data_IF_703815115675
#
_entry.id   IF_703815115675
#
_cell.length_a   1.000
_cell.length_b   1.000
_cell.length_c   1.000
_cell.angle_alpha   90.00
_cell.angle_beta   90.00
_cell.angle_gamma   90.00
#
_symmetry.space_group_name_H-M   'P 1'
#
loop_
_entity.id
_entity.type
_entity.pdbx_description
1 polymer ?
#
# COMPACT_ATOMS: atom_id res chain seq x y z
N UNK A 1 -17.03 -9.44 4.52
CA UNK A 1 -16.33 -8.85 4.22
C UNK A 1 -16.18 -7.36 5.25
N UNK A 2 -14.96 -7.90 6.29
CA UNK A 2 -14.89 -6.53 7.22
C UNK A 2 -14.51 -5.73 6.66
N UNK A 3 -14.94 -4.23 6.86
CA UNK A 3 -15.38 -2.54 6.46
C UNK A 3 -14.34 -1.80 7.31
N UNK A 4 -13.59 -0.65 7.32
CA UNK A 4 -13.35 -0.17 8.13
C UNK A 4 -14.79 0.84 8.92
N UNK A 5 -14.41 1.05 10.05
CA UNK A 5 -14.99 2.26 10.32
C UNK A 5 -14.48 3.73 10.16
N UNK A 6 -15.78 4.56 9.84
CA UNK A 6 -15.47 5.76 9.53
C UNK A 6 -15.02 6.59 10.19
N UNK A 7 -14.42 6.39 12.12
CA UNK A 7 -13.76 6.68 12.59
C UNK A 7 -12.07 6.26 12.26
N UNK A 8 -12.09 5.19 12.30
CA UNK A 8 -11.09 4.92 11.97
C UNK A 8 -9.88 4.72 10.40
N UNK A 9 -11.08 5.26 9.55
CA UNK A 9 -10.39 5.87 8.05
C UNK A 9 -10.17 7.41 8.34
N UNK A 10 -10.92 8.14 8.89
CA UNK A 10 -10.63 9.48 9.07
C UNK A 10 -9.17 9.80 10.21
N UNK A 11 -9.30 8.84 11.16
CA UNK A 11 -7.53 8.74 12.11
C UNK A 11 -6.83 8.60 11.35
N UNK A 12 -6.66 7.10 10.72
CA UNK A 12 -5.71 6.74 9.86
C UNK A 12 -4.76 7.48 8.72
N UNK A 13 -6.38 7.91 7.54
CA UNK A 13 -5.62 8.42 6.64
C UNK A 13 -5.37 9.76 6.60
N UNK A 14 -5.93 10.50 7.61
CA UNK A 14 -5.49 11.94 7.55
C UNK A 14 -3.94 12.70 7.48
N UNK A 15 -3.78 12.95 6.45
CA UNK A 15 -2.40 13.79 5.95
C UNK A 15 -2.12 14.97 6.41
N UNK A 16 -2.60 15.53 7.54
CA UNK A 16 -2.62 16.59 8.34
C UNK A 16 -1.08 16.39 9.27
N UNK A 17 -0.14 17.45 8.55
CA UNK A 17 1.25 17.56 9.12
C UNK A 17 1.31 17.37 10.87
N UNK A 18 0.97 16.65 11.63
CA UNK A 18 0.66 16.41 13.27
C UNK A 18 2.24 16.95 13.48
N UNK A 19 2.18 18.43 14.18
CA UNK A 19 3.38 18.56 14.84
C UNK A 19 3.33 17.78 16.73
N UNK A 20 4.06 17.48 16.96
CA UNK A 20 4.06 16.39 18.15
C UNK A 20 3.50 17.82 19.35
N UNK A 21 1.92 17.65 19.65
CA UNK A 21 1.34 18.20 20.64
C UNK A 21 1.41 17.39 21.43
N UNK A 22 1.85 17.46 22.83
CA UNK A 22 1.63 16.63 23.94
C UNK A 22 0.31 16.55 24.40
N UNK A 23 -0.94 15.68 24.85
CA UNK A 23 -1.96 14.55 25.63
C UNK A 23 -2.82 14.46 23.71
N UNK A 24 -3.31 13.46 24.07
CA UNK A 24 -4.64 12.58 23.20
C UNK A 24 -2.83 11.85 22.03
N UNK A 25 -2.19 11.03 22.43
CA UNK A 25 -1.73 10.55 21.32
C UNK A 25 -2.39 9.14 20.73
N UNK A 26 -3.08 9.16 19.53
CA UNK A 26 -3.37 8.33 18.65
C UNK A 26 -2.41 7.79 17.91
N UNK A 27 -1.60 6.59 18.03
CA UNK A 27 -0.65 6.50 17.00
C UNK A 27 -1.12 6.16 15.75
N UNK A 28 -0.29 7.01 14.73
CA UNK A 28 -1.08 6.54 13.24
C UNK A 28 -0.32 5.31 12.96
N UNK A 29 -1.12 4.42 12.39
CA UNK A 29 -0.75 2.98 12.40
C UNK A 29 -0.67 2.44 11.06
N UNK A 30 0.19 1.63 10.49
CA UNK A 30 0.21 1.77 9.10
C UNK A 30 -1.16 0.84 8.63
N UNK A 31 -1.68 1.76 7.71
CA UNK A 31 -2.98 0.73 7.05
C UNK A 31 -2.62 0.80 5.57
N UNK A 32 -2.94 -0.50 4.99
CA UNK A 32 -2.96 -0.60 3.50
C UNK A 32 -4.39 -1.04 3.03
N UNK A 33 -4.95 -0.50 2.25
CA UNK A 33 -6.40 -1.02 1.24
C UNK A 33 -6.16 -0.75 0.29
N UNK A 34 -6.92 -2.28 -0.23
CA UNK A 34 -5.91 -2.83 -1.95
C UNK A 34 -7.83 -2.89 -2.37
N UNK A 35 -7.19 -2.70 -3.95
CA UNK A 35 -8.63 -3.58 -4.84
C UNK A 35 -7.74 -4.10 -5.92
N UNK A 36 -8.07 -5.29 -6.03
CA UNK A 36 -7.77 -6.31 -7.19
C UNK A 36 -9.10 -6.45 -8.12
N UNK A 37 -8.86 -5.74 -9.56
CA UNK A 37 -9.33 -5.40 -10.38
C UNK A 37 -9.22 -6.64 -11.72
N UNK A 38 -9.92 -7.43 -12.21
CA UNK A 38 -9.01 -8.56 -13.07
C UNK A 38 -9.76 -7.46 -14.55
N UNK A 39 -9.04 -7.83 -15.23
CA UNK A 39 -9.73 -7.15 -16.60
C UNK A 39 -10.41 -7.52 -17.23
N UNK A 40 -10.76 -8.48 -17.13
CA UNK A 40 -11.75 -9.05 -17.92
C UNK A 40 -12.92 -8.89 -17.64
N UNK A 41 -13.47 -7.98 -16.45
CA UNK A 41 -14.63 -7.67 -15.78
C UNK A 41 -15.23 -8.37 -15.14
N UNK A 42 -14.54 -9.15 -14.43
CA UNK A 42 -14.92 -10.10 -12.96
C UNK A 42 -15.33 -9.40 -12.23
N UNK A 43 -15.88 -9.79 -10.62
CA UNK A 43 -15.85 -8.51 -9.33
C UNK A 43 -14.74 -8.32 -8.77
N UNK A 44 -14.42 -7.14 -8.61
CA UNK A 44 -13.36 -6.57 -8.13
C UNK A 44 -13.17 -7.43 -6.67
N UNK A 45 -11.74 -8.11 -6.42
CA UNK A 45 -11.39 -8.19 -4.56
C UNK A 45 -10.91 -7.34 -3.68
N UNK A 46 -11.55 -6.68 -3.07
CA UNK A 46 -11.24 -5.73 -1.97
C UNK A 46 -10.83 -6.15 -0.51
N UNK A 47 -9.82 -5.68 0.46
CA UNK A 47 -9.32 -5.72 1.55
C UNK A 47 -8.48 -4.89 2.15
N UNK A 48 -7.95 -4.85 3.29
CA UNK A 48 -7.43 -4.09 4.04
C UNK A 48 -6.57 -4.73 5.14
N UNK A 49 -5.36 -4.08 5.44
CA UNK A 49 -4.28 -4.63 6.11
C UNK A 49 -3.77 -3.83 6.99
N UNK A 50 -3.26 -4.08 8.53
CA UNK A 50 -3.07 -3.13 9.82
C UNK A 50 -1.93 -3.76 10.05
N UNK A 51 -0.78 -3.05 10.05
CA UNK A 51 0.24 -3.38 11.11
C UNK A 51 -0.15 -3.99 12.20
N UNK A 52 0.39 -5.56 12.23
CA UNK A 52 0.59 -6.22 13.31
C UNK A 52 2.40 -6.37 14.04
N UNK A 53 1.86 -6.61 15.53
CA UNK A 53 3.38 -6.80 15.55
C UNK A 53 4.23 -7.72 15.05
N UNK A 54 5.43 -7.23 14.12
CA UNK A 54 6.51 -8.18 13.31
C UNK A 54 6.39 -8.43 11.88
N UNK A 55 4.95 -7.48 11.68
CA UNK A 55 4.51 -7.60 10.27
C UNK A 55 4.02 -6.23 9.86
N UNK A 56 4.98 -6.30 8.15
CA UNK A 56 4.86 -4.89 7.69
C UNK A 56 3.31 -4.97 6.82
N UNK A 57 3.03 -4.29 6.57
CA UNK A 57 1.58 -4.29 5.90
C UNK A 57 1.67 -4.78 4.28
N UNK A 58 2.93 -4.06 3.61
CA UNK A 58 3.18 -4.60 2.48
C UNK A 58 3.31 -5.87 2.10
N UNK A 59 4.26 -6.66 3.54
CA UNK A 59 4.50 -8.25 3.25
C UNK A 59 3.28 -8.89 3.40
N UNK A 60 2.63 -8.90 4.60
CA UNK A 60 0.81 -9.37 4.58
C UNK A 60 0.40 -8.34 3.37
N UNK A 61 0.35 -8.01 3.03
CA UNK A 61 -0.27 -7.80 1.17
C UNK A 61 0.26 -9.02 0.07
N UNK A 62 1.62 -8.90 -0.19
CA UNK A 62 2.12 -9.84 -0.90
C UNK A 62 1.83 -11.30 -0.71
N UNK A 63 1.90 -11.36 0.28
CA UNK A 63 1.37 -12.76 0.90
C UNK A 63 0.54 -13.29 0.40
N UNK A 64 -0.83 -12.44 0.78
CA UNK A 64 -2.03 -12.56 0.14
C UNK A 64 -2.29 -12.86 -1.20
N UNK A 65 -1.37 -11.77 -1.92
CA UNK A 65 -1.55 -11.81 -3.23
C UNK A 65 -1.09 -13.28 -4.06
N UNK A 66 -0.07 -13.73 -3.31
CA UNK A 66 0.46 -14.92 -4.06
C UNK A 66 -0.27 -16.14 -3.03
N UNK A 67 -1.21 -16.24 -2.53
CA UNK A 67 -1.85 -17.02 -1.77
C UNK A 67 -3.47 -17.28 -2.56
N UNK A 68 -3.87 -16.01 -3.74
CA UNK A 68 -4.83 -15.91 -4.00
C UNK A 68 -4.82 -17.29 -5.15
N UNK A 69 -3.86 -17.79 -5.78
CA UNK A 69 -3.93 -18.77 -7.25
C UNK A 69 -4.67 -17.83 -8.55
N UNK A 70 -3.92 -16.39 -8.63
CA UNK A 70 -4.63 -15.75 -10.07
C UNK A 70 -4.28 -17.15 -10.84
N UNK A 71 -5.15 -16.09 -11.68
CA UNK A 71 -5.30 -17.10 -13.21
C UNK A 71 -3.95 -16.06 -14.11
N UNK A 72 -2.82 -16.88 -14.06
CA UNK A 72 -1.69 -16.13 -14.60
C UNK A 72 -2.07 -15.60 -16.36
N UNK A 73 -2.95 -16.46 -17.03
CA UNK A 73 -3.67 -16.01 -18.33
C UNK A 73 -4.48 -14.68 -18.51
N UNK A 74 -4.65 -14.04 -17.17
CA UNK A 74 -5.64 -13.03 -17.13
C UNK A 74 -4.59 -11.49 -16.59
N UNK A 75 -4.81 -10.55 -16.95
CA UNK A 75 -4.39 -9.38 -16.40
C UNK A 75 -5.35 -8.83 -15.16
N UNK A 76 -4.61 -8.23 -14.06
CA UNK A 76 -4.82 -7.59 -13.30
C UNK A 76 -4.83 -5.94 -12.49
N UNK A 77 -5.51 -5.18 -12.51
CA UNK A 77 -5.04 -3.82 -11.93
C UNK A 77 -5.14 -3.89 -10.26
N UNK A 78 -4.12 -3.54 -9.64
CA UNK A 78 -4.22 -3.96 -8.12
C UNK A 78 -3.91 -2.04 -7.94
N UNK A 79 -5.07 -1.84 -7.25
CA UNK A 79 -4.56 -0.34 -6.34
C UNK A 79 -4.36 -0.67 -5.06
N UNK A 80 -2.98 -0.23 -4.84
CA UNK A 80 -3.17 -0.17 -2.91
C UNK A 80 -3.60 1.64 -2.78
N UNK A 81 -3.65 1.71 -1.20
CA UNK A 81 -4.05 2.84 -0.69
C UNK A 81 -3.38 2.86 0.21
N UNK A 82 -2.04 3.81 1.35
CA UNK A 82 -1.73 3.10 1.85
C UNK A 82 -1.52 4.74 2.93
N UNK A 83 -1.52 4.63 4.22
CA UNK A 83 -1.52 5.72 5.00
C UNK A 83 -0.28 5.97 5.47
N UNK A 84 0.81 5.12 5.01
CA UNK A 84 2.34 5.76 4.56
C UNK A 84 3.26 5.04 3.57
N UNK A 85 4.01 5.59 3.06
CA UNK A 85 4.57 5.20 1.80
C UNK A 85 5.56 4.23 2.23
N UNK A 86 5.82 2.98 1.45
CA UNK A 86 6.72 2.25 1.92
C UNK A 86 7.92 2.43 2.53
N UNK A 87 8.14 1.78 3.24
CA UNK A 87 9.90 1.32 3.22
C UNK A 87 11.16 0.65 2.53
N UNK A 88 12.18 0.95 2.47
CA UNK A 88 13.21 0.74 1.38
C UNK A 88 13.12 -0.85 1.05
N UNK A 89 13.04 -1.80 2.57
CA UNK A 89 12.72 -3.35 2.04
C UNK A 89 11.52 -3.41 1.72
N UNK A 90 10.58 -2.76 1.89
CA UNK A 90 9.13 -3.34 1.63
C UNK A 90 9.12 -3.07 0.47
N UNK A 91 9.72 -1.95 -0.38
CA UNK A 91 9.67 -1.21 -1.72
C UNK A 91 10.38 -2.50 -2.56
N UNK A 92 12.03 -2.70 -1.90
CA UNK A 92 12.46 -3.64 -2.63
C UNK A 92 11.93 -5.39 -2.78
N UNK A 93 10.44 -5.60 -1.90
CA UNK A 93 9.95 -6.67 -1.75
C UNK A 93 8.74 -6.67 -2.64
N UNK A 94 8.35 -5.02 -3.24
CA UNK A 94 7.25 -5.23 -3.66
C UNK A 94 7.78 -5.43 -5.26
N UNK A 95 8.84 -4.76 -5.61
CA UNK A 95 9.19 -4.57 -6.46
C UNK A 95 9.65 -5.92 -7.25
N UNK A 96 10.47 -6.60 -6.01
CA UNK A 96 10.74 -8.55 -6.52
C UNK A 96 9.25 -8.92 -7.15
N UNK A 97 8.15 -8.82 -6.58
CA UNK A 97 6.80 -9.13 -6.35
C UNK A 97 6.41 -9.01 -7.79
N UNK A 98 6.12 -7.40 -8.26
CA UNK A 98 5.93 -6.98 -9.25
C UNK A 98 6.51 -7.99 -10.70
N UNK A 99 7.86 -7.79 -10.43
CA UNK A 99 8.51 -8.68 -11.79
C UNK A 99 8.28 -10.04 -11.42
N UNK A 100 8.05 -10.76 -10.50
CA UNK A 100 7.58 -12.51 -10.49
C UNK A 100 6.08 -11.85 -10.99
N UNK A 101 5.70 -11.45 -11.38
CA UNK A 101 3.98 -11.50 -11.50
C UNK A 101 3.84 -10.29 -12.58
N UNK A 102 3.87 -10.44 -13.52
CA UNK A 102 4.31 -9.52 -15.06
C UNK A 102 2.41 -9.28 -15.19
N UNK A 103 1.74 -10.17 -15.07
CA UNK A 103 0.43 -9.82 -15.27
C UNK A 103 -0.68 -9.08 -13.89
N UNK A 104 0.36 -8.32 -13.04
CA UNK A 104 0.07 -7.55 -12.15
C UNK A 104 0.30 -6.68 -12.55
N UNK A 105 -0.63 -5.16 -12.78
CA UNK A 105 -0.27 -3.93 -12.99
C UNK A 105 -0.72 -3.25 -11.47
N UNK A 106 0.24 -3.40 -10.32
CA UNK A 106 0.18 -2.80 -9.48
C UNK A 106 0.51 -0.88 -9.08
N UNK A 107 -0.51 0.05 -8.55
CA UNK A 107 -0.77 1.30 -8.55
C UNK A 107 -0.56 1.71 -6.69
N UNK A 108 0.32 2.60 -6.63
CA UNK A 108 0.36 2.91 -4.84
C UNK A 108 0.47 4.19 -4.72
N UNK A 109 -0.83 4.42 -3.89
CA UNK A 109 -1.37 5.76 -3.75
C UNK A 109 -0.81 6.18 -1.83
N UNK A 110 -0.03 7.45 -1.50
CA UNK A 110 0.51 7.03 -0.23
C UNK A 110 -0.22 8.27 0.55
N UNK A 111 -1.14 8.01 1.30
CA UNK A 111 -1.54 9.47 2.42
C UNK A 111 -0.43 10.38 2.73
N UNK A 112 0.57 9.90 2.78
CA UNK A 112 1.63 10.53 3.59
C UNK A 112 3.17 9.75 3.80
N UNK A 113 4.09 10.71 3.42
CA UNK A 113 5.41 10.24 3.01
C UNK A 113 5.82 9.50 4.19
N UNK A 114 6.40 8.85 4.47
CA UNK A 114 7.28 8.11 5.76
C UNK A 114 8.64 8.00 5.48
N UNK A 115 9.30 9.12 6.78
CA UNK A 115 10.99 9.35 6.57
C UNK A 115 11.26 10.07 5.24
N UNK A 116 10.37 10.54 4.53
CA UNK A 116 10.74 11.13 2.81
C UNK A 116 12.09 11.80 3.19
N UNK A 117 12.48 12.65 4.00
CA UNK A 117 13.65 13.54 4.36
C UNK A 117 15.17 12.12 4.02
N UNK A 118 14.96 11.05 4.20
CA UNK A 118 16.03 9.95 4.56
C UNK A 118 16.19 9.14 3.16
N UNK A 119 17.28 9.66 2.35
CA UNK A 119 18.17 9.20 1.00
C UNK A 119 17.67 7.70 0.56
N UNK A 120 17.93 7.08 2.04
CA UNK A 120 17.81 5.49 1.77
C UNK A 120 15.76 5.18 1.22
N UNK A 121 14.89 5.99 1.84
CA UNK A 121 13.93 6.06 1.34
C UNK A 121 13.02 6.81 0.34
N UNK A 122 13.66 7.75 -0.05
CA UNK A 122 14.29 8.44 -1.56
C UNK A 122 14.11 7.14 -2.56
N UNK A 123 14.89 6.55 -2.20
CA UNK A 123 15.88 5.48 -2.70
C UNK A 123 14.75 4.19 -3.33
N UNK A 124 13.95 3.92 -2.08
CA UNK A 124 12.83 3.03 -2.14
C UNK A 124 11.88 3.37 -3.19
N UNK A 125 11.36 4.41 -2.93
CA UNK A 125 10.39 5.06 -3.80
C UNK A 125 10.91 5.28 -4.94
N UNK A 126 12.31 5.42 -5.84
CA UNK A 126 12.82 5.81 -7.01
C UNK A 126 12.86 4.23 -7.80
N UNK A 127 13.04 3.00 -6.97
CA UNK A 127 13.24 1.75 -7.10
C UNK A 127 11.74 1.01 -7.36
N UNK A 128 10.37 1.69 -6.57
CA UNK A 128 9.49 1.19 -7.22
C UNK A 128 8.88 2.02 -8.22
N UNK A 129 9.23 2.96 -8.65
CA UNK A 129 9.31 3.78 -10.30
C UNK A 129 9.63 3.36 -11.46
N UNK A 130 10.81 2.89 -10.86
CA UNK A 130 12.23 1.97 -12.13
C UNK A 130 11.41 1.01 -12.23
N UNK A 131 10.83 0.28 -11.76
CA UNK A 131 9.75 -1.15 -11.38
C UNK A 131 8.28 -0.38 -11.94
N UNK A 132 8.14 -0.03 -12.57
CA UNK A 132 6.64 0.32 -13.09
C UNK A 132 5.67 0.43 -11.86
N UNK A 133 5.85 0.63 -11.11
CA UNK A 133 4.84 0.64 -9.79
C UNK A 133 4.96 2.16 -9.22
N UNK A 134 4.13 3.10 -9.91
CA UNK A 134 4.11 4.39 -9.81
C UNK A 134 3.59 4.32 -8.32
N UNK A 135 4.21 5.26 -7.55
CA UNK A 135 4.06 6.09 -5.80
C UNK A 135 3.44 7.28 -5.89
N UNK A 136 2.23 7.60 -5.93
CA UNK A 136 1.30 8.82 -6.07
C UNK A 136 1.12 9.12 -4.38
N UNK A 137 0.71 10.33 -4.65
CA UNK A 137 0.14 10.97 -3.03
C UNK A 137 -1.31 11.04 -3.40
N UNK A 138 -2.10 10.44 -2.13
CA UNK A 138 -3.66 10.79 -2.17
C UNK A 138 -4.17 12.33 -2.13
N UNK A 139 -4.55 12.58 -3.37
CA UNK A 139 -5.33 13.46 -3.25
C UNK A 139 -6.51 13.33 -3.15
N UNK A 140 -7.75 14.80 -3.73
CA UNK A 140 -9.35 14.11 -4.27
C UNK A 140 -8.58 14.10 -5.99
N UNK A 141 -9.30 12.68 -6.40
CA UNK A 141 -9.21 12.37 -7.72
C UNK A 141 -9.85 13.23 -8.61
#
# INVERSE_FOLDING_TARGET
MSLLTAETFSLQFNNRRQRRKKGTYYPKRTYLCYQLTPRNGSTPTRGYFKNKKNCHVEICFIDKIASMELDKTQCYDVTCYLTWSPCPSCAQKLAAFAKAQDHLNLRIFASRLYYHWRRSYQKGLQLLWESQIPVEVMGLP
#
